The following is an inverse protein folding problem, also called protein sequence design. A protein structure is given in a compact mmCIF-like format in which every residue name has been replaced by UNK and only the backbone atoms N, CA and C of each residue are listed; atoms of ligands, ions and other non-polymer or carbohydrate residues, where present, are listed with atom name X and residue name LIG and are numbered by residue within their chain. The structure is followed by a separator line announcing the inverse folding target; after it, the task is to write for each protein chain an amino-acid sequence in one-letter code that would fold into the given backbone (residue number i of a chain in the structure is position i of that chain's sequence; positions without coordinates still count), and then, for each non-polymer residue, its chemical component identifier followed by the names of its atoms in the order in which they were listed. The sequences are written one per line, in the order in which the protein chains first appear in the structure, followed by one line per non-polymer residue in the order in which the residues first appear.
data_IF_545168897900
#
_entry.id   IF_545168897900
#
_cell.length_a   1.000
_cell.length_b   1.000
_cell.length_c   1.000
_cell.angle_alpha   90.00
_cell.angle_beta   90.00
_cell.angle_gamma   90.00
#
_symmetry.space_group_name_H-M   'P 1'
#
loop_
_entity.id
_entity.type
_entity.pdbx_description
1 polymer ?
#
# COMPACT_ATOMS: atom_id res chain seq x y z
N UNK A 1 -25.64 -23.85 50.47
CA UNK A 1 -24.81 -24.45 48.93
C UNK A 1 -24.82 -23.44 47.75
N UNK A 2 -25.28 -22.44 47.77
CA UNK A 2 -25.86 -21.49 46.24
C UNK A 2 -24.72 -20.61 46.33
N UNK A 3 -23.94 -20.14 47.53
CA UNK A 3 -23.44 -18.98 47.72
C UNK A 3 -21.94 -19.16 47.17
N UNK A 4 -21.37 -20.69 47.39
CA UNK A 4 -20.25 -20.98 46.96
C UNK A 4 -20.37 -21.08 45.18
N UNK A 5 -21.22 -21.57 44.42
CA UNK A 5 -21.46 -21.52 42.95
C UNK A 5 -21.46 -20.17 42.21
N UNK A 6 -21.82 -19.39 43.30
CA UNK A 6 -22.30 -17.74 42.35
C UNK A 6 -20.94 -17.68 42.60
N UNK A 7 -19.94 -17.66 43.65
CA UNK A 7 -18.62 -17.33 43.92
C UNK A 7 -17.70 -17.72 42.90
N UNK A 8 -17.85 -19.30 42.67
CA UNK A 8 -17.17 -19.34 41.35
C UNK A 8 -17.24 -19.10 39.87
N UNK A 9 -18.86 -18.81 39.71
CA UNK A 9 -19.10 -18.17 38.74
C UNK A 9 -18.81 -16.90 38.28
N UNK A 10 -19.06 -15.86 39.18
CA UNK A 10 -18.23 -15.17 39.39
C UNK A 10 -16.81 -14.27 39.02
N UNK A 11 -15.93 -15.30 40.02
CA UNK A 11 -14.72 -15.60 39.69
C UNK A 11 -14.73 -15.61 38.18
N UNK A 12 -15.14 -17.04 37.06
CA UNK A 12 -14.57 -16.95 36.23
C UNK A 12 -15.05 -16.14 35.22
N UNK A 13 -16.04 -15.38 35.40
CA UNK A 13 -16.17 -14.38 34.81
C UNK A 13 -15.49 -13.17 34.93
N UNK A 14 -15.14 -13.19 35.89
CA UNK A 14 -13.72 -12.05 36.05
C UNK A 14 -12.41 -12.20 35.40
N UNK A 15 -12.08 -13.48 35.27
CA UNK A 15 -10.74 -13.93 34.39
C UNK A 15 -10.80 -14.25 32.82
N UNK A 16 -12.43 -14.22 32.43
CA UNK A 16 -12.70 -14.15 30.89
C UNK A 16 -12.69 -12.41 30.57
N UNK A 17 -13.01 -11.29 31.68
CA UNK A 17 -12.85 -10.07 30.95
C UNK A 17 -11.19 -9.77 31.14
N UNK A 18 -10.41 -10.30 31.83
CA UNK A 18 -8.78 -10.13 31.83
C UNK A 18 -8.00 -10.99 31.28
N UNK A 19 -8.60 -11.62 30.08
CA UNK A 19 -8.19 -12.11 28.66
C UNK A 19 -8.43 -10.78 27.93
N UNK A 20 -9.10 -10.00 27.54
CA UNK A 20 -9.09 -8.95 26.63
C UNK A 20 -8.46 -7.46 26.50
N UNK A 21 -7.53 -7.38 27.86
CA UNK A 21 -6.61 -6.56 28.12
C UNK A 21 -5.39 -6.89 27.84
N UNK A 22 -5.23 -7.76 26.63
CA UNK A 22 -4.20 -7.95 26.14
C UNK A 22 -3.73 -7.15 25.15
N UNK A 23 -3.01 -5.86 25.36
CA UNK A 23 -2.42 -4.85 24.71
C UNK A 23 -2.39 -4.77 23.57
N UNK A 24 -3.36 -3.60 23.27
CA UNK A 24 -3.44 -3.49 21.69
C UNK A 24 -2.24 -2.83 21.04
N UNK A 25 -2.64 -3.19 19.53
CA UNK A 25 -1.44 -3.07 18.48
C UNK A 25 0.06 -3.62 18.73
N UNK A 26 -0.10 -4.73 18.07
CA UNK A 26 0.76 -4.65 16.52
C UNK A 26 1.18 -3.71 15.96
N UNK A 27 1.81 -2.71 15.74
CA UNK A 27 1.88 -1.62 15.22
C UNK A 27 2.41 -2.03 14.05
N UNK A 28 1.91 -2.22 13.04
CA UNK A 28 2.33 -2.64 11.93
C UNK A 28 3.07 -1.47 11.28
N UNK A 29 4.54 -1.84 11.37
CA UNK A 29 5.97 -0.60 11.13
C UNK A 29 5.46 0.10 10.66
N UNK A 30 4.94 1.43 10.90
CA UNK A 30 4.92 2.57 9.79
C UNK A 30 5.81 2.37 8.75
N UNK A 31 5.44 2.61 7.62
CA UNK A 31 6.12 1.96 6.25
C UNK A 31 7.39 3.58 6.56
N UNK A 32 8.73 3.86 6.46
CA UNK A 32 9.31 5.06 7.26
C UNK A 32 8.63 6.47 6.66
N UNK A 33 8.40 7.01 7.82
CA UNK A 33 7.54 8.50 7.55
C UNK A 33 8.69 9.06 6.90
N UNK A 34 7.94 9.39 5.20
CA UNK A 34 8.43 10.49 4.48
C UNK A 34 8.67 11.82 5.44
N UNK A 35 9.89 12.35 5.70
CA UNK A 35 10.25 13.55 5.94
C UNK A 35 10.97 13.65 5.07
N UNK A 36 11.08 13.74 3.63
CA UNK A 36 11.35 14.46 3.12
C UNK A 36 11.25 15.97 2.93
N UNK A 37 11.79 16.69 3.74
CA UNK A 37 12.19 17.94 4.44
C UNK A 37 12.82 18.19 2.53
N UNK A 38 11.80 18.98 2.26
CA UNK A 38 12.68 20.18 0.77
C UNK A 38 12.25 18.66 -0.43
N UNK A 39 11.51 18.77 -1.31
CA UNK A 39 11.29 18.32 -2.87
C UNK A 39 12.10 16.99 -3.09
N UNK A 40 12.27 16.13 -2.09
CA UNK A 40 12.83 15.04 -2.20
C UNK A 40 11.87 13.72 -2.51
N UNK A 41 12.10 13.34 -3.59
CA UNK A 41 11.64 12.19 -4.17
C UNK A 41 12.19 11.01 -3.35
N UNK A 42 11.47 10.16 -3.46
CA UNK A 42 12.57 8.44 -3.03
C UNK A 42 13.20 8.01 -4.24
N UNK A 43 14.53 7.80 -3.91
CA UNK A 43 15.66 7.26 -4.73
C UNK A 43 14.95 5.50 -5.08
N UNK A 44 14.98 5.42 -5.79
CA UNK A 44 14.90 4.38 -6.58
C UNK A 44 15.81 3.37 -8.16
N UNK A 45 16.13 2.03 -8.24
CA UNK A 45 16.31 2.16 -9.74
C UNK A 45 14.92 1.32 -10.42
N UNK A 46 15.05 1.72 -11.78
CA UNK A 46 14.05 1.35 -12.86
C UNK A 46 14.55 0.00 -13.26
N UNK A 47 13.92 -1.16 -13.27
CA UNK A 47 13.92 -2.61 -14.00
C UNK A 47 13.13 -2.65 -15.45
N UNK A 48 13.13 -3.43 -15.74
CA UNK A 48 12.11 -3.77 -16.97
C UNK A 48 12.01 -5.08 -16.41
N UNK A 49 10.54 -5.30 -16.41
CA UNK A 49 9.75 -6.92 -15.93
C UNK A 49 8.58 -6.93 -17.78
N UNK A 50 8.26 -8.54 -17.23
CA UNK A 50 7.62 -8.74 -18.96
C UNK A 50 6.19 -8.96 -17.86
N UNK A 51 5.14 -8.61 -18.08
CA UNK A 51 3.73 -8.60 -17.32
C UNK A 51 2.84 -9.48 -18.06
N UNK A 52 3.79 -9.77 -19.76
CA UNK A 52 2.63 -10.67 -20.43
C UNK A 52 2.81 -12.27 -20.17
N UNK A 53 1.76 -12.83 -20.46
CA UNK A 53 1.84 -14.59 -20.63
C UNK A 53 2.81 -15.01 -21.37
N UNK A 54 3.25 -16.00 -20.83
CA UNK A 54 4.52 -16.34 -21.58
C UNK A 54 5.95 -15.60 -21.36
N UNK A 55 6.54 -14.41 -21.00
CA UNK A 55 7.57 -14.33 -20.06
C UNK A 55 8.09 -14.81 -18.60
N UNK A 56 9.15 -14.29 -17.90
CA UNK A 56 9.19 -14.92 -16.92
C UNK A 56 8.82 -14.30 -15.90
N UNK A 57 7.84 -13.95 -15.58
CA UNK A 57 6.90 -13.53 -14.65
C UNK A 57 6.10 -14.46 -14.50
N UNK A 58 4.85 -14.65 -12.94
CA UNK A 58 3.62 -15.19 -13.20
C UNK A 58 2.69 -14.71 -13.25
N UNK A 59 1.55 -14.52 -12.90
CA UNK A 59 0.16 -13.70 -13.27
C UNK A 59 0.71 -12.78 -11.85
N UNK A 60 0.32 -11.29 -11.93
CA UNK A 60 0.64 -10.01 -11.07
C UNK A 60 -0.20 -10.41 -9.61
N UNK A 61 0.47 -10.14 -9.00
CA UNK A 61 0.18 -10.27 -7.29
C UNK A 61 -1.40 -9.42 -6.84
N UNK A 62 -1.91 -8.50 -7.50
CA UNK A 62 -2.70 -8.03 -7.22
C UNK A 62 -4.43 -8.50 -7.28
N UNK A 63 -4.05 -9.50 -9.11
CA UNK A 63 -5.34 -9.76 -9.66
C UNK A 63 -4.94 -11.35 -9.74
N UNK A 64 -4.13 -11.75 -9.94
CA UNK A 64 -3.79 -13.30 -10.45
C UNK A 64 -3.85 -13.19 -11.94
N UNK A 65 -3.86 -11.87 -12.29
CA UNK A 65 -3.82 -11.85 -14.26
C UNK A 65 -2.51 -11.55 -14.41
N UNK A 66 -2.58 -12.07 -15.70
CA UNK A 66 -1.51 -11.28 -17.00
C UNK A 66 -1.60 -10.13 -17.49
N UNK A 67 -1.05 -9.18 -17.90
CA UNK A 67 -1.57 -7.72 -18.17
C UNK A 67 -0.37 -7.25 -19.33
N UNK A 68 -0.85 -6.09 -20.42
CA UNK A 68 -0.51 -6.48 -21.29
C UNK A 68 0.94 -5.17 -20.89
N UNK A 69 2.18 -5.38 -21.48
CA UNK A 69 3.67 -4.62 -21.56
C UNK A 69 3.20 -3.12 -22.38
N UNK A 70 2.27 -2.94 -22.88
CA UNK A 70 1.96 -1.97 -23.81
C UNK A 70 1.28 -0.92 -22.55
N UNK A 71 0.48 -1.50 -21.18
CA UNK A 71 -0.24 -0.69 -20.11
C UNK A 71 1.22 0.03 -19.62
N UNK A 72 1.25 1.53 -18.98
CA UNK A 72 2.04 1.74 -17.91
C UNK A 72 1.73 0.91 -16.51
N UNK A 73 2.65 -0.01 -16.49
CA UNK A 73 2.65 -1.00 -15.07
C UNK A 73 3.77 -1.29 -14.66
N UNK A 74 3.66 -1.38 -12.90
CA UNK A 74 4.41 -1.81 -12.04
C UNK A 74 4.76 -2.66 -11.43
N UNK A 75 5.82 -3.22 -11.29
CA UNK A 75 5.90 -4.44 -9.59
C UNK A 75 6.55 -2.76 -8.83
N UNK A 76 6.65 -3.43 -7.22
CA UNK A 76 7.26 -2.31 -5.99
C UNK A 76 8.02 -3.75 -5.51
N UNK A 77 9.19 -3.03 -4.87
CA UNK A 77 9.78 -4.13 -4.14
C UNK A 77 8.96 -3.98 -2.63
N UNK A 78 8.90 -5.62 -2.18
CA UNK A 78 7.83 -5.84 -1.19
C UNK A 78 7.57 -4.75 0.01
N UNK A 79 8.77 -3.69 0.44
CA UNK A 79 8.38 -2.70 1.37
C UNK A 79 7.70 -1.80 0.77
N UNK A 80 7.48 -1.24 -0.13
CA UNK A 80 6.91 -0.15 -1.09
C UNK A 80 5.19 -1.11 -1.95
N UNK A 81 5.55 -2.32 -1.96
CA UNK A 81 4.35 -3.18 -2.23
C UNK A 81 3.04 -2.90 -1.13
N UNK A 82 4.24 -2.95 -0.15
CA UNK A 82 2.93 -2.88 1.45
C UNK A 82 1.75 -3.73 1.50
N UNK A 83 2.19 -5.31 1.02
CA UNK A 83 1.33 -6.47 1.00
C UNK A 83 -0.11 -5.86 0.20
N UNK A 84 -0.16 -5.67 -0.76
CA UNK A 84 -1.17 -5.19 -1.76
C UNK A 84 -1.79 -4.08 -1.41
N UNK A 85 -1.70 -3.08 -0.51
CA UNK A 85 -1.76 -1.76 0.00
C UNK A 85 -1.78 -0.82 -0.96
N UNK A 86 -0.64 -0.79 -1.75
CA UNK A 86 -0.63 0.26 -3.21
C UNK A 86 -1.43 -0.85 -4.33
N UNK A 87 -1.89 -1.95 -4.72
CA UNK A 87 -2.40 -2.33 -5.80
C UNK A 87 -3.49 -1.07 -6.67
N UNK A 88 -3.28 -1.45 -7.79
CA UNK A 88 -3.77 -0.10 -8.73
C UNK A 88 -3.80 1.21 -8.15
N UNK A 89 -3.42 1.60 -7.22
CA UNK A 89 -2.80 3.14 -7.08
C UNK A 89 -1.79 3.21 -8.52
N UNK A 90 -1.71 4.61 -8.80
CA UNK A 90 -0.62 5.41 -9.36
C UNK A 90 0.44 5.81 -8.69
N UNK A 91 1.64 5.39 -9.62
CA UNK A 91 2.64 6.59 -8.47
C UNK A 91 3.37 7.22 -10.16
N UNK A 92 4.16 8.24 -9.36
CA UNK A 92 4.66 9.28 -10.17
C UNK A 92 6.16 8.99 -10.33
N UNK A 93 7.08 7.96 -11.63
CA UNK A 93 8.32 8.04 -11.64
C UNK A 93 9.26 8.92 -12.76
N UNK A 94 10.19 9.29 -11.58
CA UNK A 94 10.67 10.39 -12.38
C UNK A 94 12.41 9.98 -12.61
N UNK A 95 12.67 10.38 -13.63
CA UNK A 95 13.87 9.95 -14.34
C UNK A 95 14.80 10.45 -13.76
N UNK A 96 15.95 10.17 -13.77
CA UNK A 96 17.20 10.71 -12.72
C UNK A 96 17.96 11.57 -14.31
N UNK A 97 18.04 11.17 -15.52
CA UNK A 97 18.82 11.56 -16.72
C UNK A 97 18.27 12.50 -17.60
N UNK A 98 16.64 12.59 -17.63
CA UNK A 98 16.15 13.65 -18.49
C UNK A 98 15.12 14.47 -17.74
N UNK A 99 14.81 14.10 -16.78
CA UNK A 99 13.44 15.03 -15.92
C UNK A 99 12.21 14.30 -15.94
N UNK A 100 11.79 13.71 -17.30
CA UNK A 100 11.18 12.76 -17.40
C UNK A 100 10.00 12.44 -16.37
N UNK A 101 8.96 12.58 -16.84
CA UNK A 101 7.98 11.72 -15.50
C UNK A 101 7.08 10.84 -16.44
N UNK A 102 6.65 10.00 -15.81
CA UNK A 102 5.32 9.00 -16.14
C UNK A 102 4.50 8.91 -14.88
N UNK A 103 3.24 8.61 -15.03
CA UNK A 103 2.41 7.69 -14.58
C UNK A 103 1.84 6.42 -14.67
N UNK A 104 2.52 5.27 -13.58
CA UNK A 104 2.17 3.98 -13.92
C UNK A 104 1.21 3.64 -12.69
N UNK A 105 0.68 2.00 -12.60
CA UNK A 105 -0.69 1.57 -12.25
C UNK A 105 0.62 0.81 -11.32
N UNK A 106 0.95 0.32 -9.87
CA UNK A 106 1.09 -0.71 -9.50
C UNK A 106 0.34 -2.00 -9.48
N UNK A 107 0.93 -2.85 -10.02
CA UNK A 107 0.13 -4.37 -10.39
C UNK A 107 0.60 -6.15 -9.88
N UNK A 108 1.56 -5.62 -9.40
CA UNK A 108 2.33 -6.41 -8.90
C UNK A 108 3.27 -6.08 -7.21
N UNK A 109 4.06 -7.21 -6.63
CA UNK A 109 5.13 -7.63 -6.07
C UNK A 109 6.82 -8.11 -6.71
N UNK A 110 7.74 -7.21 -6.67
CA UNK A 110 8.82 -7.48 -6.59
C UNK A 110 9.45 -8.00 -5.07
N UNK A 111 9.76 -9.24 -5.09
CA UNK A 111 9.61 -9.62 -3.71
C UNK A 111 10.72 -10.04 -3.57
N UNK A 112 11.42 -9.31 -2.55
CA UNK A 112 12.44 -8.82 -2.23
C UNK A 112 13.29 -9.54 -1.20
N UNK A 113 12.25 -10.88 -0.84
CA UNK A 113 13.08 -11.76 -0.22
C UNK A 113 13.42 -13.43 -1.09
N UNK A 114 13.51 -13.22 -2.63
CA UNK A 114 13.04 -13.82 -3.47
C UNK A 114 14.14 -13.47 -4.50
N UNK A 115 14.74 -12.27 -4.48
CA UNK A 115 15.47 -12.45 -5.46
C UNK A 115 15.83 -10.26 -6.11
N UNK A 116 14.54 -9.78 -5.69
CA UNK A 116 14.35 -8.24 -5.61
C UNK A 116 15.13 -7.27 -4.71
N UNK A 117 15.97 -6.75 -5.01
CA UNK A 117 16.48 -5.24 -4.32
C UNK A 117 14.83 -5.11 -3.35
N UNK A 118 15.42 -4.11 -2.12
CA UNK A 118 14.60 -3.21 -1.49
C UNK A 118 14.26 -1.82 -2.35
N UNK A 119 14.59 -1.51 -2.99
CA UNK A 119 14.61 -0.02 -3.86
C UNK A 119 14.21 -0.22 -5.29
N UNK A 120 13.39 -0.98 -5.82
CA UNK A 120 13.28 -1.83 -7.69
C UNK A 120 11.76 -1.28 -7.38
N UNK A 121 11.25 -0.63 -8.67
CA UNK A 121 10.55 0.05 -9.06
C UNK A 121 10.47 -1.21 -10.69
N UNK A 122 9.77 -2.60 -10.78
CA UNK A 122 10.56 -3.08 -11.71
C UNK A 122 8.94 -2.73 -13.09
N UNK A 123 9.50 -2.15 -14.37
CA UNK A 123 8.57 -1.26 -15.02
C UNK A 123 8.32 -2.12 -16.70
N UNK A 124 7.25 -1.87 -16.86
CA UNK A 124 6.77 -2.50 -18.16
C UNK A 124 7.42 -1.42 -19.47
N UNK A 125 7.84 -2.26 -20.52
CA UNK A 125 8.24 -1.85 -21.63
C UNK A 125 7.54 -0.25 -21.38
N UNK A 126 6.64 0.02 -22.23
CA UNK A 126 5.87 1.41 -22.10
C UNK A 126 6.24 2.29 -21.31
N UNK A 127 6.50 2.06 -19.92
CA UNK A 127 6.79 3.02 -19.08
C UNK A 127 8.57 3.02 -19.64
N UNK A 128 9.12 2.52 -19.64
CA UNK A 128 10.62 2.75 -20.11
C UNK A 128 10.64 3.74 -21.28
N UNK A 129 9.64 3.30 -22.31
CA UNK A 129 9.71 4.31 -23.44
C UNK A 129 9.12 5.71 -23.09
N UNK A 130 7.87 5.91 -22.30
CA UNK A 130 7.53 7.22 -21.93
C UNK A 130 8.47 8.11 -21.41
N UNK A 131 9.69 7.54 -20.68
CA UNK A 131 10.37 7.58 -19.97
C UNK A 131 11.62 8.62 -21.20
N UNK A 132 11.83 7.85 -21.93
CA UNK A 132 12.75 7.89 -23.60
C UNK A 132 13.62 7.41 -22.65
N UNK A 133 13.56 6.26 -22.47
CA UNK A 133 14.86 5.23 -21.82
C UNK A 133 14.76 3.79 -23.05
N UNK A 134 15.83 4.33 -23.76
CA UNK A 134 16.49 3.23 -24.78
C UNK A 134 17.17 1.61 -23.92
N UNK A 135 16.60 0.96 -23.84
CA UNK A 135 16.75 -0.58 -23.58
C UNK A 135 18.19 -0.98 -23.74
N UNK A 136 18.20 -0.88 -25.52
CA UNK A 136 19.48 -1.30 -26.10
C UNK A 136 20.86 -0.93 -25.66
N UNK A 137 21.15 0.53 -25.78
CA UNK A 137 21.99 1.27 -24.72
C UNK A 137 23.01 1.37 -23.04
N UNK A 138 21.71 0.60 -22.12
CA UNK A 138 22.21 0.87 -20.87
C UNK A 138 22.19 -0.35 -20.06
N UNK A 139 21.41 -0.99 -20.72
CA UNK A 139 21.31 -2.74 -19.75
C UNK A 139 19.97 -2.34 -18.87
N UNK A 140 19.59 -3.24 -18.47
CA UNK A 140 17.57 -3.30 -17.81
C UNK A 140 18.15 -2.46 -16.29
N UNK A 141 19.19 -1.41 -16.12
CA UNK A 141 19.01 -0.47 -15.04
C UNK A 141 18.97 0.80 -15.10
N UNK A 142 17.88 1.53 -14.85
CA UNK A 142 18.13 3.12 -14.57
C UNK A 142 17.73 3.80 -13.03
N UNK A 143 18.43 5.04 -13.33
CA UNK A 143 18.49 5.29 -11.90
C UNK A 143 16.50 6.54 -11.52
N UNK A 144 16.18 6.42 -10.69
CA UNK A 144 14.77 7.32 -10.59
C UNK A 144 15.26 8.18 -9.47
N UNK A 145 14.98 9.04 -9.83
CA UNK A 145 15.35 10.52 -9.17
C UNK A 145 14.30 11.27 -8.12
N UNK A 146 13.10 10.68 -8.50
CA UNK A 146 11.91 10.58 -7.54
C UNK A 146 10.99 9.92 -8.10
N UNK A 147 10.94 9.10 -7.10
CA UNK A 147 9.47 8.07 -6.86
C UNK A 147 8.57 8.76 -6.21
N UNK A 148 7.08 8.83 -6.33
CA UNK A 148 6.56 10.03 -5.84
C UNK A 148 4.97 8.56 -5.48
N UNK A 149 5.35 7.73 -4.46
CA UNK A 149 4.22 6.46 -4.05
C UNK A 149 2.74 7.11 -3.78
N UNK A 150 1.80 6.89 -4.02
CA UNK A 150 0.73 7.06 -3.26
C UNK A 150 0.49 6.73 -2.00
N UNK A 151 -0.29 6.48 -1.13
CA UNK A 151 -1.03 6.51 0.27
C UNK A 151 -0.69 4.91 0.47
N UNK A 152 -0.19 3.91 0.97
CA UNK A 152 -0.36 2.61 1.38
C UNK A 152 -2.00 3.15 2.30
N UNK A 153 -3.04 2.08 1.27
CA UNK A 153 -3.95 2.39 2.03
C UNK A 153 -4.58 2.15 3.34
N UNK A 154 -5.07 2.67 4.47
CA UNK A 154 -6.18 2.61 5.46
C UNK A 154 -6.94 3.82 5.80
N UNK A 155 -7.76 4.23 4.71
CA UNK A 155 -8.99 5.28 4.99
C UNK A 155 -9.72 5.30 3.68
N UNK A 156 -10.47 4.71 3.68
CA UNK A 156 -11.85 4.87 2.80
C UNK A 156 -13.25 4.14 3.28
N UNK A 157 -13.31 4.54 4.70
CA UNK A 157 -14.57 4.69 5.72
C UNK A 157 -14.97 5.74 5.14
N UNK A 158 -15.87 6.25 3.98
CA UNK A 158 -16.15 7.21 3.57
C UNK A 158 -17.30 7.92 4.48
N UNK A 159 -17.30 8.61 5.55
CA UNK A 159 -17.64 9.63 6.07
C UNK A 159 -18.90 10.51 5.68
N UNK A 160 -20.18 9.19 4.84
CA UNK A 160 -21.25 9.60 4.45
C UNK A 160 -22.24 9.78 6.13
N UNK A 161 -21.42 10.89 6.72
CA UNK A 161 -22.14 11.07 7.79
C UNK A 161 -23.27 11.83 7.90
N UNK A 162 -24.68 11.40 7.63
CA UNK A 162 -25.76 11.81 7.20
C UNK A 162 -25.82 13.24 8.02
N UNK A 163 -25.54 14.45 7.29
CA UNK A 163 -25.74 15.71 7.85
C UNK A 163 -27.23 16.51 8.95
N UNK A 164 -28.19 15.18 9.33
CA UNK A 164 -29.15 15.14 9.58
C UNK A 164 -29.38 15.15 10.99
N UNK A 165 -28.24 14.74 11.56
CA UNK A 165 -28.45 14.20 12.65
C UNK A 165 -28.23 15.48 14.01
N UNK A 166 -27.45 16.89 13.58
CA UNK A 166 -27.17 17.73 14.01
C UNK A 166 -28.19 18.67 14.52
N UNK A 167 -29.30 18.66 14.49
CA UNK A 167 -30.43 19.60 14.73
C UNK A 167 -31.07 18.78 15.57
N UNK A 168 -31.49 18.42 16.71
CA UNK A 168 -32.29 17.75 18.02
C UNK A 168 -32.22 19.05 18.78
N UNK A 169 -32.94 19.77 19.20
CA UNK A 169 -32.84 21.41 20.33
C UNK A 169 -33.15 20.34 21.45
N UNK A 170 -32.46 20.63 22.52
CA UNK A 170 -32.32 19.86 23.67
C UNK A 170 -33.18 20.85 24.50
N UNK A 171 -34.59 21.10 24.47
CA UNK A 171 -35.57 21.68 24.40
C UNK A 171 -37.00 20.60 24.29
N UNK A 172 -37.46 19.66 24.60
CA UNK A 172 -38.38 19.34 25.35
C UNK A 172 -39.15 19.50 26.58
N UNK A 173 -40.09 20.57 27.08
CA UNK A 173 -40.80 20.40 28.52
C UNK A 173 -42.06 20.21 28.61
N UNK A 174 -42.42 19.60 29.80
CA UNK A 174 -43.60 18.66 29.71
C UNK A 174 -44.59 17.98 29.03
N UNK A 175 -44.97 17.13 28.68
CA UNK A 175 -45.79 16.62 29.52
C UNK A 175 -46.07 15.08 30.01
N UNK A 176 -46.25 14.35 30.81
CA UNK A 176 -46.61 15.18 32.11
C UNK A 176 -46.08 15.15 33.69
#
# INVERSE_FOLDING_TARGET
MANAKIAVVVAILALLQVSCIAVARRQGKAGPSLRGGDGGGIPAVLTVNGFQKGEEGGPSECDGAFHSNSEHLVALSTRWYANGQRCYKKIRVTSARNGRSVEATVIDECDSRHGCKDNIVDASKAVWEALGLNKHRRGPRHLVRRLSLSPAGSRSELEVTPRWFASLPVSALMIE
#
